data_IF_117144484363
#
_entry.id   IF_117144484363
#
_cell.length_a   1.000
_cell.length_b   1.000
_cell.length_c   1.000
_cell.angle_alpha   90.00
_cell.angle_beta   90.00
_cell.angle_gamma   90.00
#
_symmetry.space_group_name_H-M   'P 1'
#
loop_
_entity.id
_entity.type
_entity.pdbx_description
1 polymer ?
#
# COMPACT_ATOMS: atom_id res chain seq x y z
N UNK A 1 21.63 -18.85 25.65
CA UNK A 1 21.39 -17.67 24.21
C UNK A 1 21.01 -18.57 23.49
N UNK A 2 19.46 -18.42 23.45
CA UNK A 2 18.98 -19.60 22.46
C UNK A 2 19.00 -18.75 21.37
N UNK A 3 19.56 -19.23 19.98
CA UNK A 3 19.05 -19.29 18.83
C UNK A 3 17.38 -19.06 18.86
N UNK A 4 16.42 -18.29 17.48
CA UNK A 4 15.56 -18.63 17.72
C UNK A 4 15.33 -19.95 16.31
N UNK A 5 14.45 -20.74 16.90
CA UNK A 5 14.11 -21.49 16.26
C UNK A 5 13.37 -21.57 14.62
N UNK A 6 13.15 -21.85 13.64
CA UNK A 6 13.13 -21.57 12.64
C UNK A 6 11.44 -22.06 12.31
N UNK A 7 10.71 -22.69 13.29
CA UNK A 7 9.32 -22.37 13.45
C UNK A 7 9.31 -21.16 14.64
N UNK A 8 10.32 -20.54 15.44
CA UNK A 8 9.77 -19.28 16.09
C UNK A 8 10.07 -18.46 14.86
N UNK A 9 10.86 -18.22 14.17
CA UNK A 9 11.22 -17.18 12.95
C UNK A 9 9.90 -17.03 12.02
N UNK A 10 9.16 -18.57 12.02
CA UNK A 10 7.67 -18.36 11.02
C UNK A 10 6.53 -17.77 11.70
N UNK A 11 6.65 -18.20 12.84
CA UNK A 11 5.70 -17.71 13.88
C UNK A 11 6.03 -16.09 13.76
N UNK A 12 7.24 -15.54 14.15
CA UNK A 12 7.04 -13.81 14.01
C UNK A 12 7.07 -13.43 12.89
N UNK A 13 7.65 -14.56 11.60
CA UNK A 13 6.71 -13.43 10.59
C UNK A 13 5.29 -13.73 9.82
N UNK A 14 4.78 -14.39 10.67
CA UNK A 14 3.24 -14.95 10.17
C UNK A 14 2.79 -14.25 11.33
N UNK A 15 3.08 -13.32 12.68
CA UNK A 15 2.51 -12.48 13.25
C UNK A 15 2.57 -11.07 12.81
N UNK A 16 3.89 -10.50 12.18
CA UNK A 16 4.23 -9.62 11.42
C UNK A 16 3.29 -9.59 10.10
N UNK A 17 2.98 -10.49 9.13
CA UNK A 17 2.06 -10.29 8.01
C UNK A 17 0.69 -10.53 8.38
N UNK A 18 0.18 -10.67 9.51
CA UNK A 18 -1.21 -11.21 9.99
C UNK A 18 -2.15 -9.81 10.04
N UNK A 19 -1.25 -8.28 9.42
CA UNK A 19 -2.62 -7.60 9.45
C UNK A 19 -3.94 -8.18 8.29
N UNK A 20 -5.03 -7.89 9.22
CA UNK A 20 -5.96 -7.67 8.45
C UNK A 20 -5.98 -7.35 7.31
N UNK A 21 -5.68 -6.69 6.93
CA UNK A 21 -5.62 -5.84 5.58
C UNK A 21 -4.65 -6.28 4.68
N UNK A 22 -4.16 -7.48 4.77
CA UNK A 22 -3.42 -8.65 3.98
C UNK A 22 -4.64 -9.23 3.21
N UNK A 23 -5.62 -9.78 3.82
CA UNK A 23 -6.20 -10.84 3.40
C UNK A 23 -7.37 -10.16 2.67
N UNK A 24 -7.79 -8.55 3.38
CA UNK A 24 -8.76 -7.78 2.93
C UNK A 24 -8.27 -7.38 1.20
N UNK A 25 -6.43 -6.79 1.07
CA UNK A 25 -5.94 -6.37 -0.18
C UNK A 25 -6.20 -7.71 -1.35
N UNK A 26 -5.99 -9.15 -1.33
CA UNK A 26 -6.42 -10.30 -1.57
C UNK A 26 -7.51 -10.45 -1.85
N UNK A 27 -8.68 -10.16 -1.38
CA UNK A 27 -9.87 -10.03 -1.33
C UNK A 27 -10.38 -9.32 -2.46
N UNK A 28 -9.74 -8.15 -2.55
CA UNK A 28 -10.00 -6.83 -3.61
C UNK A 28 -9.31 -7.12 -4.95
N UNK A 29 -8.67 -8.24 -4.58
CA UNK A 29 -7.83 -8.46 -6.52
C UNK A 29 -9.01 -9.14 -7.01
N UNK A 30 -10.47 -9.34 -7.00
CA UNK A 30 -11.34 -9.55 -7.71
C UNK A 30 -11.01 -8.67 -8.98
N UNK A 31 -11.45 -9.12 -10.37
CA UNK A 31 -11.38 -8.84 -11.68
C UNK A 31 -11.87 -7.34 -12.04
N UNK A 32 -13.82 -7.44 -11.21
CA UNK A 32 -14.31 -6.15 -11.28
C UNK A 32 -13.41 -5.30 -10.32
N UNK A 33 -13.43 -5.37 -9.19
CA UNK A 33 -12.54 -4.51 -8.25
C UNK A 33 -11.30 -3.71 -8.89
N UNK A 34 -10.86 -4.61 -9.68
CA UNK A 34 -9.27 -4.02 -10.01
C UNK A 34 -9.56 -3.30 -11.34
N UNK A 35 -10.69 -3.44 -11.89
CA UNK A 35 -10.54 -2.48 -13.33
C UNK A 35 -11.46 -1.72 -12.71
N UNK A 36 -12.00 -1.19 -11.29
CA UNK A 36 -12.05 0.26 -10.94
C UNK A 36 -10.99 0.94 -10.26
N UNK A 37 -10.18 0.11 -9.63
CA UNK A 37 -8.95 0.70 -9.18
C UNK A 37 -8.03 1.14 -9.87
N UNK A 38 -7.73 0.24 -11.08
CA UNK A 38 -7.24 1.02 -12.36
C UNK A 38 -7.72 2.23 -13.49
N UNK A 39 -9.03 2.41 -13.13
CA UNK A 39 -9.93 3.73 -13.40
C UNK A 39 -10.13 5.06 -12.44
N UNK A 40 -9.56 4.78 -10.94
CA UNK A 40 -9.39 5.42 -10.03
C UNK A 40 -7.90 5.97 -10.19
N UNK A 41 -7.03 4.70 -10.49
CA UNK A 41 -5.43 5.08 -10.89
C UNK A 41 -5.07 5.89 -12.11
N UNK A 42 -5.76 5.86 -13.33
CA UNK A 42 -5.66 6.70 -14.23
C UNK A 42 -6.40 8.28 -14.16
N UNK A 43 -7.01 8.15 -13.65
CA UNK A 43 -7.84 9.46 -12.77
C UNK A 43 -7.03 10.29 -11.60
N UNK A 44 -6.19 9.53 -11.05
CA UNK A 44 -5.16 10.04 -10.00
C UNK A 44 -4.16 10.51 -10.99
N UNK A 45 -3.41 9.91 -11.84
CA UNK A 45 -2.24 10.10 -12.45
C UNK A 45 -2.73 11.32 -13.52
N UNK A 46 -3.90 11.28 -14.36
CA UNK A 46 -4.38 12.39 -14.71
C UNK A 46 -4.42 13.66 -14.17
N UNK A 47 -4.67 13.84 -13.16
CA UNK A 47 -4.82 14.76 -12.05
C UNK A 47 -3.65 15.41 -11.79
N UNK A 48 -3.13 14.46 -10.72
CA UNK A 48 -1.68 15.04 -10.31
C UNK A 48 -0.72 15.14 -12.10
N UNK A 49 -0.95 14.97 -13.15
CA UNK A 49 -0.06 15.08 -14.09
C UNK A 49 -0.18 16.66 -14.73
N UNK A 50 -2.00 16.68 -14.46
CA UNK A 50 -2.17 18.14 -15.04
C UNK A 50 -1.92 19.59 -14.23
N UNK A 51 -1.80 19.02 -12.74
CA UNK A 51 -1.02 20.03 -11.73
C UNK A 51 0.35 20.38 -11.94
N UNK A 52 1.35 18.69 -11.64
CA UNK A 52 2.39 19.14 -11.81
C UNK A 52 2.76 17.85 -12.32
N UNK A 53 3.48 17.59 -13.79
CA UNK A 53 3.96 16.25 -14.01
C UNK A 53 5.08 15.65 -13.38
N UNK A 54 6.08 16.53 -12.92
CA UNK A 54 7.31 16.57 -12.24
C UNK A 54 7.04 15.71 -10.91
N UNK A 55 5.84 16.20 -9.74
CA UNK A 55 5.23 15.25 -9.06
C UNK A 55 4.72 13.95 -8.93
N UNK A 56 4.16 13.94 -10.38
CA UNK A 56 3.63 12.20 -10.67
C UNK A 56 5.02 11.71 -10.77
N UNK A 57 5.87 12.15 -11.84
CA UNK A 57 6.92 11.41 -11.66
C UNK A 57 7.67 10.89 -9.80
N UNK A 58 7.67 12.19 -9.41
CA UNK A 58 8.03 11.95 -8.45
C UNK A 58 7.34 10.61 -7.42
N UNK A 59 6.61 10.87 -7.60
CA UNK A 59 5.47 9.90 -6.93
C UNK A 59 5.82 8.67 -7.79
N UNK A 60 5.36 8.07 -8.37
CA UNK A 60 6.05 7.39 -9.40
C UNK A 60 7.59 6.29 -8.71
N UNK A 61 8.59 7.61 -8.60
CA UNK A 61 9.75 6.68 -8.71
C UNK A 61 9.63 6.34 -7.06
N UNK A 62 9.25 7.01 -6.26
CA UNK A 62 9.28 6.92 -4.60
C UNK A 62 8.27 5.24 -4.20
N UNK A 63 7.46 4.86 -5.56
CA UNK A 63 6.55 3.73 -5.11
C UNK A 63 7.49 2.20 -5.61
N UNK A 64 8.01 2.79 -6.94
CA UNK A 64 8.77 1.53 -7.69
C UNK A 64 10.25 1.39 -6.69
N UNK A 65 10.81 2.18 -6.03
CA UNK A 65 11.86 2.46 -5.10
C UNK A 65 11.86 1.84 -3.99
N UNK A 66 10.12 1.67 -3.17
CA UNK A 66 9.49 0.74 -2.26
C UNK A 66 9.51 2.16 -0.92
N UNK A 67 9.74 3.23 -1.18
CA UNK A 67 9.54 4.47 -0.08
C UNK A 67 8.36 4.38 0.82
N UNK A 68 8.66 4.76 1.65
CA UNK A 68 7.33 5.10 2.65
C UNK A 68 6.27 5.90 2.18
N UNK A 69 4.85 5.53 1.51
CA UNK A 69 3.84 6.57 0.83
C UNK A 69 3.43 7.07 2.12
N UNK A 70 2.87 8.27 2.58
CA UNK A 70 2.36 8.83 3.76
C UNK A 70 0.88 9.58 3.02
N UNK A 71 -0.40 8.94 3.43
CA UNK A 71 -1.41 9.63 3.05
C UNK A 71 -2.20 10.04 3.96
N UNK A 72 -2.07 11.37 4.03
CA UNK A 72 -3.29 12.24 4.84
C UNK A 72 -4.49 12.94 4.32
N UNK A 73 -5.47 12.38 4.15
CA UNK A 73 -7.34 12.70 3.76
C UNK A 73 -8.21 12.77 5.45
N UNK A 74 -8.83 13.41 4.88
CA UNK A 74 -10.11 13.61 6.14
C UNK A 74 -11.38 12.39 5.53
N UNK A 75 -11.56 12.01 4.67
CA UNK A 75 -12.29 10.77 4.38
C UNK A 75 -11.28 9.68 3.89
N UNK A 76 -11.67 8.70 5.13
CA UNK A 76 -11.44 7.29 5.01
C UNK A 76 -11.42 6.93 3.93
N UNK A 77 -13.05 6.90 3.09
CA UNK A 77 -12.90 6.13 1.97
C UNK A 77 -12.07 6.48 0.48
N UNK A 78 -12.11 7.96 0.75
CA UNK A 78 -10.82 8.67 -0.42
C UNK A 78 -9.34 8.40 -0.57
N UNK A 79 -9.61 8.10 1.31
CA UNK A 79 -7.62 7.21 1.58
C UNK A 79 -7.83 5.76 1.38
N UNK A 80 -8.48 5.38 1.47
CA UNK A 80 -8.64 3.62 0.92
C UNK A 80 -8.35 3.48 -0.34
N UNK A 81 -9.46 4.14 -1.27
CA UNK A 81 -9.21 4.05 -2.59
C UNK A 81 -8.34 4.68 -3.18
N UNK A 82 -7.23 5.63 -2.36
CA UNK A 82 -6.07 6.21 -3.30
C UNK A 82 -5.31 5.28 -2.97
N UNK A 83 -5.14 4.47 -2.10
CA UNK A 83 -3.96 3.34 -1.39
C UNK A 83 -3.93 2.27 -2.40
N UNK A 84 -4.92 1.75 -2.43
CA UNK A 84 -5.48 0.67 -2.76
C UNK A 84 -5.38 0.57 -4.40
N UNK A 85 -5.62 2.05 -5.48
CA UNK A 85 -4.99 1.87 -6.61
C UNK A 85 -3.71 2.01 -6.68
N UNK A 86 -2.78 2.65 -5.69
CA UNK A 86 -1.43 2.66 -5.81
C UNK A 86 -0.94 1.29 -5.76
N UNK A 87 -1.20 0.23 -5.14
CA UNK A 87 -1.11 -1.19 -4.77
C UNK A 87 -1.43 -1.70 -5.81
N UNK A 88 -1.83 -1.81 -7.23
CA UNK A 88 -1.85 -2.19 -8.53
C UNK A 88 -0.65 -1.85 -9.34
N UNK A 89 0.13 -0.91 -8.57
CA UNK A 89 1.42 -1.08 -9.56
C UNK A 89 2.69 -1.43 -8.91
N UNK A 90 2.39 -2.11 -7.84
CA UNK A 90 3.47 -2.89 -7.23
C UNK A 90 3.24 -4.50 -6.84
N UNK A 91 3.73 -5.64 -7.20
CA UNK A 91 4.09 -6.89 -6.84
C UNK A 91 2.94 -7.40 -5.35
N UNK A 92 1.87 -7.91 -4.72
CA UNK A 92 1.87 -7.95 -3.84
C UNK A 92 2.75 -8.40 -2.45
N UNK A 93 3.25 -8.99 -2.57
CA UNK A 93 4.42 -9.15 -1.97
C UNK A 93 5.58 -7.74 -1.20
N UNK A 94 5.50 -6.82 -2.06
CA UNK A 94 6.35 -5.09 -1.88
C UNK A 94 5.38 -4.39 -1.24
N UNK A 95 4.33 -4.81 -0.86
CA UNK A 95 3.19 -3.85 -0.08
C UNK A 95 2.84 -3.94 1.26
N UNK A 96 3.23 -3.40 2.28
CA UNK A 96 2.80 -3.12 3.39
C UNK A 96 2.02 -1.68 3.85
N UNK A 97 0.63 -1.95 3.97
CA UNK A 97 -0.55 -1.08 4.22
C UNK A 97 -0.56 -0.95 5.74
N UNK A 98 -1.03 0.16 6.29
CA UNK A 98 -1.71 0.72 7.61
C UNK A 98 -2.69 1.93 7.35
N UNK A 99 -3.92 1.14 7.24
CA UNK A 99 -4.84 2.18 6.00
C UNK A 99 -5.34 3.23 7.57
N UNK A 100 -5.23 3.06 8.49
CA UNK A 100 -5.74 3.54 9.54
C UNK A 100 -4.51 4.03 10.46
N UNK A 101 -3.82 4.33 10.47
CA UNK A 101 -2.75 4.82 11.38
C UNK A 101 -3.17 6.23 12.51
N UNK A 102 -3.28 6.12 13.38
CA UNK A 102 -3.52 7.59 14.37
C UNK A 102 -2.70 8.25 14.49
N UNK A 103 -1.10 7.79 14.23
CA UNK A 103 -0.30 8.37 14.65
C UNK A 103 0.80 7.81 13.49
N UNK A 104 1.96 8.30 13.44
CA UNK A 104 2.71 8.27 12.02
C UNK A 104 3.50 6.97 12.71
N UNK A 105 3.81 5.95 11.83
CA UNK A 105 5.00 5.08 11.53
C UNK A 105 5.54 4.83 10.68
N UNK A 106 7.21 4.76 11.32
CA UNK A 106 8.26 4.44 10.50
C UNK A 106 8.64 3.37 9.80
N UNK A 107 8.89 3.29 8.77
CA UNK A 107 9.18 1.91 7.63
C UNK A 107 9.73 0.96 7.77
N UNK A 108 10.53 0.93 9.20
CA UNK A 108 11.15 -0.08 9.78
C UNK A 108 10.37 -1.15 10.57
N UNK A 109 9.15 -1.27 10.79
CA UNK A 109 8.67 -1.86 11.69
C UNK A 109 7.75 -2.79 10.88
#
# INVERSE_FOLDING_TARGET
EGCPTQEMLFVTELSVCGSLEEKELINQLSSKQTLIQLDDLRYIAQTLAEQDSALLNALIWQIIIGEQIVVKCNSLIARQQFIHSLVQLLPIGCVRLDANATQYYHSYK
#
